data_IF_342492927456
#
_entry.id   IF_342492927456
#
_cell.length_a   1.000
_cell.length_b   1.000
_cell.length_c   1.000
_cell.angle_alpha   90.00
_cell.angle_beta   90.00
_cell.angle_gamma   90.00
#
_symmetry.space_group_name_H-M   'P 1'
#
loop_
_entity.id
_entity.type
_entity.pdbx_description
1 polymer ?
#
# COMPACT_ATOMS: atom_id res chain seq x y z
N UNK A 1 2.16 -16.58 24.13
CA UNK A 1 3.28 -16.77 22.70
C UNK A 1 3.30 -15.58 21.97
N UNK A 2 3.39 -14.27 22.36
CA UNK A 2 3.12 -12.48 21.48
C UNK A 2 3.37 -13.33 19.74
N UNK A 3 2.51 -13.45 19.18
CA UNK A 3 2.03 -13.27 18.04
C UNK A 3 2.96 -11.66 17.72
N UNK A 4 3.06 -11.28 17.80
CA UNK A 4 4.34 -9.54 17.35
C UNK A 4 4.06 -9.87 15.91
N UNK A 5 3.09 -10.01 15.34
CA UNK A 5 3.02 -10.09 13.89
C UNK A 5 3.42 -8.75 13.46
N UNK A 6 4.29 -8.56 12.77
CA UNK A 6 4.84 -7.57 12.52
C UNK A 6 3.97 -6.99 11.75
N UNK A 7 3.01 -5.69 12.27
CA UNK A 7 2.29 -5.46 11.44
C UNK A 7 2.77 -4.67 10.47
N UNK A 8 2.28 -4.57 9.12
CA UNK A 8 3.34 -3.84 8.04
C UNK A 8 2.07 -3.07 7.29
N UNK A 9 1.59 -2.27 8.12
CA UNK A 9 0.75 -1.33 7.55
C UNK A 9 1.06 -0.42 6.44
N UNK A 10 2.02 -0.41 5.66
CA UNK A 10 2.05 0.26 4.85
C UNK A 10 2.51 -0.19 3.65
N UNK A 11 1.30 0.23 2.52
CA UNK A 11 1.14 -0.66 1.17
C UNK A 11 1.53 0.40 0.22
N UNK A 12 2.57 0.18 -1.06
CA UNK A 12 2.53 0.63 -1.86
C UNK A 12 1.91 -0.17 -3.04
N UNK A 13 0.54 0.91 -3.72
CA UNK A 13 -0.47 0.64 -4.52
C UNK A 13 0.21 1.13 -5.88
N UNK A 14 -0.40 0.27 -7.00
CA UNK A 14 0.02 0.88 -8.70
C UNK A 14 -0.89 0.87 -8.98
N UNK A 15 -1.82 1.92 -9.67
CA UNK A 15 -2.66 1.94 -10.87
C UNK A 15 -2.24 2.19 -12.11
N UNK A 16 -2.57 1.14 -12.76
CA UNK A 16 -2.22 1.52 -14.57
C UNK A 16 -3.49 2.60 -14.84
N UNK A 17 -3.10 2.80 -16.35
CA UNK A 17 -4.21 3.39 -17.00
C UNK A 17 -5.29 2.80 -17.20
N UNK A 18 -5.78 1.06 -16.91
CA UNK A 18 -6.54 0.39 -17.48
C UNK A 18 -7.82 0.48 -15.46
N UNK A 19 -6.79 1.48 -14.73
CA UNK A 19 -7.71 0.92 -13.46
C UNK A 19 -7.65 0.10 -12.82
N UNK A 20 -6.57 -0.79 -13.31
CA UNK A 20 -6.46 -2.05 -12.64
C UNK A 20 -5.57 -1.40 -10.98
N UNK A 21 -5.75 -2.25 -9.62
CA UNK A 21 -4.90 -1.73 -8.38
C UNK A 21 -4.46 -2.81 -8.02
N UNK A 22 -3.01 -2.90 -7.90
CA UNK A 22 -2.58 -4.01 -7.65
C UNK A 22 -1.23 -3.72 -6.26
N UNK A 23 -1.36 -4.31 -5.45
CA UNK A 23 -0.56 -4.35 -4.36
C UNK A 23 1.40 -4.75 -4.24
N UNK A 24 1.88 -3.56 -4.68
CA UNK A 24 3.50 -3.96 -4.57
C UNK A 24 4.37 -4.60 -3.69
N UNK A 25 4.25 -3.82 -2.36
CA UNK A 25 4.18 -4.16 -1.14
C UNK A 25 4.32 -3.55 -0.18
N UNK A 26 4.85 -4.23 0.58
CA UNK A 26 4.34 -4.04 2.53
C UNK A 26 4.94 -3.84 3.33
N UNK A 27 5.57 -3.01 3.70
CA UNK A 27 6.55 -2.03 4.72
C UNK A 27 6.30 -1.46 5.68
N UNK A 28 7.11 -1.67 7.31
CA UNK A 28 7.15 -1.67 8.45
C UNK A 28 6.61 -0.18 8.33
N UNK A 29 6.84 0.90 7.71
CA UNK A 29 7.10 2.11 7.83
C UNK A 29 7.13 2.87 6.69
N UNK A 30 6.58 4.33 6.78
CA UNK A 30 5.75 4.87 5.77
C UNK A 30 7.01 5.90 4.49
N UNK A 31 7.99 5.57 5.02
CA UNK A 31 9.35 6.17 4.72
C UNK A 31 9.72 5.27 3.46
N UNK A 32 9.86 3.64 4.26
CA UNK A 32 10.37 3.28 3.27
C UNK A 32 9.27 2.53 2.05
N UNK A 33 7.98 2.80 2.29
CA UNK A 33 6.94 2.29 1.33
C UNK A 33 7.07 3.58 0.00
N UNK A 34 7.19 4.73 0.74
CA UNK A 34 7.14 5.75 -0.05
C UNK A 34 8.34 6.05 -1.24
N UNK A 35 9.64 6.10 -0.46
CA UNK A 35 11.03 5.29 -1.50
C UNK A 35 10.66 4.42 -2.59
N UNK A 36 9.81 3.76 -1.97
CA UNK A 36 9.88 2.60 -3.37
C UNK A 36 8.84 3.25 -4.64
N UNK A 37 7.48 3.53 -4.07
CA UNK A 37 6.80 4.25 -4.44
C UNK A 37 7.60 5.37 -5.59
N UNK A 38 8.11 6.13 -5.01
CA UNK A 38 8.96 7.53 -5.96
C UNK A 38 10.22 6.32 -7.23
N UNK A 39 10.52 5.80 -6.71
CA UNK A 39 11.26 5.01 -7.07
C UNK A 39 11.10 4.27 -8.31
N UNK A 40 9.35 3.80 -8.42
CA UNK A 40 8.97 3.06 -9.14
C UNK A 40 8.41 4.17 -10.41
N UNK A 41 8.20 5.07 -9.70
CA UNK A 41 6.97 6.32 -10.99
C UNK A 41 8.14 6.75 -12.05
N UNK A 42 9.83 6.40 -11.57
CA UNK A 42 10.31 7.20 -13.21
C UNK A 42 10.60 6.30 -13.92
N UNK A 43 10.04 5.63 -13.95
CA UNK A 43 9.99 4.79 -15.38
C UNK A 43 9.21 4.33 -16.63
N UNK A 44 8.78 5.62 -16.70
CA UNK A 44 7.88 6.26 -18.13
C UNK A 44 6.99 5.41 -18.78
N UNK A 45 6.11 4.86 -17.72
CA UNK A 45 4.69 4.29 -18.40
C UNK A 45 3.82 5.10 -17.27
N UNK A 46 2.31 5.18 -17.51
CA UNK A 46 1.28 5.97 -16.94
C UNK A 46 0.99 4.98 -15.68
N UNK A 47 2.05 4.75 -14.85
CA UNK A 47 1.56 3.96 -13.72
C UNK A 47 1.58 4.98 -12.64
N UNK A 48 0.25 4.68 -11.71
CA UNK A 48 0.43 6.09 -10.58
C UNK A 48 0.70 4.92 -9.24
N UNK A 49 1.47 5.18 -8.48
CA UNK A 49 2.28 4.59 -7.21
C UNK A 49 1.62 5.83 -6.42
N UNK A 50 1.34 5.03 -5.47
CA UNK A 50 0.85 5.95 -3.89
C UNK A 50 1.03 4.85 -2.75
N UNK A 51 1.40 5.27 -1.32
CA UNK A 51 1.44 5.03 -0.39
C UNK A 51 0.01 4.71 0.49
N UNK A 52 -0.64 4.04 0.40
CA UNK A 52 -2.06 3.60 1.41
C UNK A 52 -1.31 2.88 2.71
N UNK A 53 -1.87 3.42 4.20
CA UNK A 53 -1.89 2.43 5.33
C UNK A 53 -2.97 2.19 5.96
N UNK A 54 -2.79 0.91 5.83
CA UNK A 54 -3.86 -0.61 6.34
C UNK A 54 -4.19 -0.07 7.75
N UNK A 55 -4.51 1.14 8.21
CA UNK A 55 -4.96 0.99 9.46
C UNK A 55 -6.45 1.66 9.49
N UNK A 56 -7.97 0.92 9.55
CA UNK A 56 -8.99 1.79 10.16
C UNK A 56 -10.08 2.39 8.77
N UNK A 57 -10.07 1.56 7.35
CA UNK A 57 -10.83 1.25 6.23
C UNK A 57 -11.34 0.14 5.89
N UNK A 58 -11.52 -0.94 6.31
CA UNK A 58 -13.06 -1.98 6.02
C UNK A 58 -13.72 -1.23 6.66
N UNK A 59 -15.43 -0.98 6.01
CA UNK A 59 -16.60 -0.95 6.78
C UNK A 59 -16.54 -1.73 7.80
N UNK A 60 -16.49 -0.90 9.13
CA UNK A 60 -17.17 -1.80 10.61
C UNK A 60 -18.52 -1.78 10.01
N UNK A 61 -18.69 -3.25 9.00
CA UNK A 61 -20.44 -3.62 9.09
C UNK A 61 -20.74 -4.33 10.34
N UNK A 62 -21.07 -3.27 11.21
CA UNK A 62 -21.90 -3.64 12.17
C UNK A 62 -22.82 -4.70 11.73
N UNK A 63 -22.68 -6.15 11.88
CA UNK A 63 -23.53 -7.56 12.00
C UNK A 63 -24.19 -7.53 13.55
N UNK A 64 -25.36 -6.98 13.65
CA UNK A 64 -26.26 -6.79 15.03
C UNK A 64 -26.43 -8.45 14.54
#
# INVERSE_FOLDING_TARGET
>A
MNDSTVTLPWLVIREDDNGNRYRVGRYATRAEAQKIADSLDGRGHKQLYWVERLGQNGPAVAHD
#
